data_IF_621169739222
#
_entry.id   IF_621169739222
#
_cell.length_a   1.000
_cell.length_b   1.000
_cell.length_c   1.000
_cell.angle_alpha   90.00
_cell.angle_beta   90.00
_cell.angle_gamma   90.00
#
_symmetry.space_group_name_H-M   'P 1'
#
loop_
_entity.id
_entity.type
_entity.pdbx_description
1 polymer ?
#
# COMPACT_ATOMS: atom_id res chain seq x y z
N UNK A 1 -4.26 1.49 -8.71
CA UNK A 1 -3.44 0.87 -7.71
C UNK A 1 -3.62 1.07 -6.08
N UNK A 2 -3.28 2.60 -5.68
CA UNK A 2 -3.44 2.61 -4.48
C UNK A 2 -5.21 2.11 -3.74
N UNK A 3 -6.25 2.28 -4.41
CA UNK A 3 -7.69 1.74 -3.42
C UNK A 3 -7.42 0.34 -3.13
N UNK A 4 -6.37 -0.55 -3.69
CA UNK A 4 -6.48 -2.36 -3.13
C UNK A 4 -5.86 -2.24 -2.35
N UNK A 5 -4.81 -1.38 -1.52
CA UNK A 5 -3.91 -1.40 -1.00
C UNK A 5 -4.56 -0.59 0.57
N UNK A 6 -5.60 -0.13 -0.06
CA UNK A 6 -6.75 0.58 1.42
C UNK A 6 -7.81 -0.36 2.29
N UNK A 7 -7.93 -1.83 0.80
CA UNK A 7 -9.00 -3.01 0.93
C UNK A 7 -8.52 -3.84 2.49
N UNK A 8 -7.55 -3.54 2.80
CA UNK A 8 -6.93 -4.33 4.07
C UNK A 8 -7.41 -4.02 5.32
N UNK A 9 -7.19 -2.48 5.44
CA UNK A 9 -7.39 -1.49 6.57
C UNK A 9 -9.04 -1.46 6.30
N UNK A 10 -9.95 -1.50 5.42
CA UNK A 10 -10.73 -1.35 5.59
C UNK A 10 -11.38 -2.55 5.89
N UNK A 11 -11.45 -3.33 5.30
CA UNK A 11 -11.86 -4.65 5.98
C UNK A 11 -11.38 -4.82 7.32
N UNK A 12 -10.34 -4.51 7.88
CA UNK A 12 -9.62 -4.46 9.79
C UNK A 12 -10.43 -3.44 10.82
N UNK A 13 -11.31 -2.22 9.61
CA UNK A 13 -12.17 -1.57 10.69
C UNK A 13 -13.28 -2.23 10.49
N UNK A 14 -14.32 -2.91 9.38
CA UNK A 14 -15.54 -3.66 9.28
C UNK A 14 -15.43 -4.77 10.43
N UNK A 15 -14.09 -5.57 10.31
CA UNK A 15 -13.93 -6.26 11.68
C UNK A 15 -14.03 -6.11 12.99
N UNK A 16 -13.23 -4.96 13.11
CA UNK A 16 -13.29 -4.32 14.94
C UNK A 16 -14.92 -3.62 15.39
N UNK A 17 -15.40 -2.89 13.76
CA UNK A 17 -16.85 -2.22 14.04
C UNK A 17 -17.81 -3.62 14.26
N UNK A 18 -17.81 -4.88 13.91
CA UNK A 18 -18.33 -5.72 13.60
C UNK A 18 -18.62 -6.27 15.29
N UNK A 19 -17.06 -6.64 15.71
CA UNK A 19 -16.75 -6.75 17.23
C UNK A 19 -17.36 -6.25 18.70
N UNK A 20 -17.14 -4.72 17.82
CA UNK A 20 -18.11 -3.86 18.69
C UNK A 20 -19.65 -4.33 19.28
N UNK A 21 -19.65 -4.19 17.93
CA UNK A 21 -21.38 -4.86 17.61
C UNK A 21 -21.98 -5.67 18.26
N UNK A 22 -21.28 -6.71 17.88
CA UNK A 22 -21.27 -8.02 18.69
C UNK A 22 -21.29 -7.97 20.29
N UNK A 23 -20.17 -7.20 20.63
CA UNK A 23 -19.66 -7.15 22.36
C UNK A 23 -20.89 -6.38 23.04
N UNK A 24 -21.53 -5.20 22.31
CA UNK A 24 -22.59 -4.45 23.16
C UNK A 24 -24.11 -4.86 22.69
N UNK A 25 -24.35 -5.95 21.78
CA UNK A 25 -25.25 -6.28 21.75
C UNK A 25 -25.40 -7.43 22.44
N UNK A 26 -24.78 -8.33 22.99
CA UNK A 26 -24.23 -9.49 23.89
C UNK A 26 -24.55 -8.83 25.49
N UNK A 27 -23.53 -7.48 25.55
CA UNK A 27 -23.84 -6.60 26.82
C UNK A 27 -25.60 -6.77 27.49
N UNK A 28 -26.72 -6.36 26.38
CA UNK A 28 -27.81 -6.10 26.37
C UNK A 28 -28.31 -7.27 26.83
N UNK A 29 -28.06 -8.32 26.00
CA UNK A 29 -28.72 -9.44 25.88
C UNK A 29 -28.96 -10.05 27.33
N UNK A 30 -27.15 -9.99 28.21
CA UNK A 30 -27.13 -10.33 29.10
C UNK A 30 -28.01 -9.60 30.33
N UNK A 31 -27.87 -8.13 30.44
CA UNK A 31 -28.23 -6.98 31.23
C UNK A 31 -29.82 -7.48 31.03
N UNK A 32 -30.82 -7.69 29.73
CA UNK A 32 -31.82 -8.07 29.82
C UNK A 32 -32.61 -9.62 30.49
N UNK A 33 -31.38 -10.50 30.53
CA UNK A 33 -31.91 -11.98 30.95
C UNK A 33 -31.52 -11.54 32.68
N UNK A 34 -31.09 -10.73 33.01
CA UNK A 34 -30.78 -10.76 34.81
C UNK A 34 -31.23 -9.25 35.12
N UNK A 35 -32.38 -7.97 34.19
CA UNK A 35 -33.08 -7.49 35.14
C UNK A 35 -34.62 -7.54 34.77
N UNK A 36 -35.09 -8.55 34.45
CA UNK A 36 -36.69 -9.40 34.40
C UNK A 36 -37.47 -8.06 33.57
N UNK A 37 -36.53 -7.10 32.87
CA UNK A 37 -37.16 -5.52 32.65
C UNK A 37 -37.02 -5.72 31.50
N UNK A 38 -38.04 -5.06 30.92
CA UNK A 38 -38.21 -4.78 29.00
C UNK A 38 -37.05 -4.26 28.40
N UNK A 39 -36.98 -5.52 27.23
CA UNK A 39 -35.76 -5.25 26.42
C UNK A 39 -35.61 -4.05 25.56
N UNK A 40 -34.71 -3.04 25.90
CA UNK A 40 -34.43 -1.93 25.45
C UNK A 40 -34.20 -1.78 23.98
N UNK A 41 -34.81 -1.82 23.15
CA UNK A 41 -35.12 -1.95 21.47
C UNK A 41 -33.77 -1.08 21.48
N UNK A 42 -32.82 -1.66 20.30
CA UNK A 42 -31.72 -0.66 20.04
C UNK A 42 -32.12 -0.18 18.50
N UNK A 43 -32.25 1.12 18.46
CA UNK A 43 -32.01 1.76 17.61
C UNK A 43 -30.87 1.97 16.27
N UNK A 44 -31.80 1.31 15.25
CA UNK A 44 -31.12 0.83 14.27
C UNK A 44 -31.49 2.53 12.88
N UNK A 45 -30.97 2.77 12.35
CA UNK A 45 -31.98 4.23 11.89
C UNK A 45 -33.79 5.07 12.03
N UNK A 46 -33.41 4.67 13.40
CA UNK A 46 -34.69 5.46 14.15
C UNK A 46 -35.52 4.43 14.52
N UNK A 47 -35.17 3.04 13.86
CA UNK A 47 -36.20 2.11 14.24
C UNK A 47 -35.82 1.39 15.45
N UNK A 48 -37.06 0.87 16.32
CA UNK A 48 -36.49 0.34 17.43
C UNK A 48 -36.51 -1.37 16.89
N UNK A 49 -35.77 -1.83 16.68
CA UNK A 49 -35.64 -3.02 16.43
C UNK A 49 -34.87 -3.86 17.83
N UNK A 50 -35.16 -5.92 17.64
CA UNK A 50 -35.03 -6.43 18.24
C UNK A 50 -33.47 -6.91 18.58
N UNK A 51 -32.88 -6.80 19.57
CA UNK A 51 -31.37 -7.05 19.78
C UNK A 51 -31.07 -8.75 18.92
N UNK A 52 -32.44 -9.38 18.93
CA UNK A 52 -31.93 -10.75 18.08
C UNK A 52 -31.77 -10.43 16.52
N UNK A 53 -32.56 -9.33 16.11
CA UNK A 53 -32.82 -9.44 14.78
C UNK A 53 -30.88 -8.54 13.90
N UNK A 54 -30.28 -8.31 15.20
CA UNK A 54 -28.94 -7.48 14.55
C UNK A 54 -28.14 -8.56 14.59
N UNK A 55 -28.35 -9.84 14.82
CA UNK A 55 -27.39 -10.53 14.28
C UNK A 55 -27.56 -11.07 13.16
N UNK A 56 -28.22 -10.77 12.03
CA UNK A 56 -28.20 -11.02 10.69
C UNK A 56 -27.04 -9.72 10.10
N UNK A 57 -27.59 -8.69 10.55
CA UNK A 57 -26.59 -7.93 9.75
C UNK A 57 -25.40 -7.23 10.27
N UNK A 58 -25.01 -8.35 11.88
CA UNK A 58 -23.61 -8.39 12.25
C UNK A 58 -22.60 -9.65 11.46
N UNK A 59 -23.29 -10.78 10.93
CA UNK A 59 -23.25 -11.79 10.39
C UNK A 59 -22.57 -11.40 8.95
N UNK A 60 -23.28 -10.26 8.26
CA UNK A 60 -23.09 -10.26 6.84
C UNK A 60 -21.78 -9.11 6.74
N UNK A 61 -21.66 -8.24 8.19
CA UNK A 61 -20.78 -7.42 8.14
C UNK A 61 -19.21 -7.91 8.67
N UNK A 62 -19.42 -9.01 9.59
CA UNK A 62 -18.12 -10.21 9.78
C UNK A 62 -17.83 -10.63 8.17
N UNK A 63 -18.87 -11.21 7.44
CA UNK A 63 -18.55 -11.80 6.33
C UNK A 63 -17.68 -11.28 5.34
N UNK A 64 -18.54 -9.61 5.27
CA UNK A 64 -17.87 -8.56 4.61
C UNK A 64 -16.22 -8.38 4.74
N UNK A 65 -16.17 -7.73 5.90
CA UNK A 65 -14.45 -7.27 6.60
C UNK A 65 -13.77 -8.74 6.36
N UNK A 66 -14.24 -10.07 7.17
CA UNK A 66 -13.16 -10.99 6.33
C UNK A 66 -13.15 -11.14 5.05
N UNK A 67 -13.78 -11.13 3.85
CA UNK A 67 -13.67 -11.27 2.75
C UNK A 67 -12.64 -9.99 1.82
N UNK A 68 -12.88 -8.77 2.32
CA UNK A 68 -12.43 -8.06 2.10
C UNK A 68 -10.80 -7.55 2.49
N UNK A 69 -10.04 -8.21 3.97
CA UNK A 69 -9.59 -8.43 4.43
C UNK A 69 -8.64 -9.45 3.63
N UNK A 70 -9.15 -10.93 3.69
CA UNK A 70 -8.02 -11.92 2.33
C UNK A 70 -8.17 -11.01 1.44
N UNK A 71 -8.79 -10.61 0.83
CA UNK A 71 -8.39 -10.15 -0.53
C UNK A 71 -7.79 -8.87 -0.73
N UNK A 72 -7.67 -8.23 0.16
CA UNK A 72 -6.46 -6.85 0.13
C UNK A 72 -4.98 -7.90 1.12
N UNK A 73 -4.88 -8.61 1.38
CA UNK A 73 -3.98 -9.01 2.33
C UNK A 73 -3.10 -9.85 0.86
N UNK A 74 -4.29 -10.55 0.00
CA UNK A 74 -3.56 -11.31 -0.89
C UNK A 74 -3.15 -10.63 -1.92
N UNK A 75 -3.73 -9.24 -2.08
CA UNK A 75 -3.05 -8.58 -3.57
C UNK A 75 -1.62 -7.54 -2.73
N UNK A 76 -1.98 -7.55 -1.56
CA UNK A 76 -0.26 -6.87 -1.04
C UNK A 76 0.83 -8.25 -1.79
N UNK A 77 0.76 -9.03 -0.98
CA UNK A 77 1.81 -10.21 -1.43
C UNK A 77 2.12 -10.13 -2.69
N UNK A 78 3.25 -9.06 -2.92
CA UNK A 78 3.63 -9.68 -4.13
C UNK A 78 4.69 -11.18 -4.15
N UNK A 79 4.31 -12.04 -4.86
CA UNK A 79 5.15 -13.65 -5.08
C UNK A 79 6.86 -12.85 -5.53
N UNK A 80 7.73 -13.25 -5.15
CA UNK A 80 9.02 -13.49 -5.06
C UNK A 80 9.11 -13.94 -6.27
N UNK A 81 9.68 -13.85 -7.51
CA UNK A 81 10.34 -14.76 -8.68
C UNK A 81 11.40 -15.83 -7.57
N UNK A 82 10.79 -17.57 -8.09
CA UNK A 82 11.53 -18.52 -7.61
C UNK A 82 12.74 -18.86 -8.23
N UNK A 83 12.96 -18.32 -9.16
CA UNK A 83 14.19 -18.77 -9.55
C UNK A 83 15.20 -17.09 -10.11
N UNK A 84 16.58 -17.64 -9.53
CA UNK A 84 17.24 -16.54 -9.67
C UNK A 84 17.68 -16.33 -11.27
N UNK A 85 17.74 -17.14 -12.09
CA UNK A 85 17.58 -17.09 -13.56
C UNK A 85 16.90 -15.70 -14.18
N UNK A 86 15.61 -15.92 -13.38
CA UNK A 86 14.49 -14.84 -14.10
C UNK A 86 14.69 -13.50 -13.44
N UNK A 87 15.50 -13.38 -12.48
CA UNK A 87 16.21 -11.97 -11.58
C UNK A 87 17.13 -11.33 -12.55
N UNK A 88 17.96 -12.57 -12.97
CA UNK A 88 19.43 -12.21 -13.60
C UNK A 88 19.11 -11.98 -15.39
N UNK A 89 18.23 -12.60 -15.52
CA UNK A 89 17.70 -12.48 -16.99
C UNK A 89 18.01 -11.13 -18.18
N UNK A 90 17.75 -9.78 -17.43
CA UNK A 90 17.82 -8.93 -17.74
C UNK A 90 19.29 -7.85 -17.45
N UNK A 91 19.95 -9.12 -16.48
CA UNK A 91 21.41 -7.92 -15.97
C UNK A 91 22.42 -7.94 -16.91
N UNK A 92 22.65 -7.21 -17.93
CA UNK A 92 23.76 -7.11 -18.46
C UNK A 92 24.69 -6.97 -17.81
N UNK A 93 26.54 -7.73 -17.87
CA UNK A 93 27.07 -7.54 -17.50
C UNK A 93 27.87 -5.73 -17.61
N UNK A 94 27.27 -5.17 -18.30
CA UNK A 94 27.88 -3.36 -18.64
C UNK A 94 27.21 -2.67 -17.38
N UNK A 95 26.18 -3.34 -17.22
CA UNK A 95 25.39 -2.84 -15.82
C UNK A 95 25.54 -2.88 -14.17
N UNK A 96 26.52 -4.03 -14.26
CA UNK A 96 26.99 -5.13 -12.56
C UNK A 96 28.50 -5.00 -12.56
N UNK A 97 28.76 -5.57 -13.87
CA UNK A 97 30.06 -5.75 -13.94
C UNK A 97 31.17 -4.76 -14.26
N UNK A 98 30.72 -3.78 -14.89
CA UNK A 98 31.23 -2.77 -15.54
C UNK A 98 31.38 -1.42 -14.98
N UNK A 99 30.18 -1.57 -13.81
CA UNK A 99 30.22 0.00 -12.68
C UNK A 99 31.44 -0.05 -11.83
N UNK A 100 31.99 -1.09 -11.13
CA UNK A 100 33.13 -1.20 -10.51
C UNK A 100 33.18 -0.24 -9.48
N UNK A 101 31.93 -0.82 -8.31
CA UNK A 101 32.21 0.15 -7.26
C UNK A 101 33.05 0.32 -6.42
N UNK A 102 33.85 0.94 -6.63
CA UNK A 102 34.86 0.44 -5.45
C UNK A 102 36.48 0.59 -6.23
N UNK A 103 36.60 0.38 -7.94
CA UNK A 103 37.56 0.10 -8.67
C UNK A 103 37.32 1.07 -9.84
N UNK A 104 36.89 2.47 -9.75
CA UNK A 104 36.66 3.90 -11.16
C UNK A 104 38.40 3.98 -11.28
N UNK A 105 38.61 3.72 -12.76
CA UNK A 105 39.68 4.13 -12.79
C UNK A 105 39.61 5.64 -14.06
N UNK A 106 39.86 6.70 -13.44
CA UNK A 106 39.51 7.79 -14.09
C UNK A 106 40.81 8.85 -15.08
N UNK A 107 41.42 7.77 -15.40
CA UNK A 107 42.10 7.45 -16.78
C UNK A 107 41.61 6.95 -17.83
N UNK A 108 40.52 7.37 -18.65
CA UNK A 108 40.40 6.31 -19.68
C UNK A 108 40.01 7.71 -20.30
N UNK A 109 39.87 7.46 -21.85
CA UNK A 109 39.16 8.02 -23.12
C UNK A 109 38.48 9.31 -22.81
N UNK A 110 37.32 8.65 -22.19
CA UNK A 110 36.53 9.57 -21.88
C UNK A 110 36.44 10.98 -20.74
N UNK A 111 37.49 10.98 -19.98
CA UNK A 111 38.42 12.30 -19.59
C UNK A 111 38.73 13.43 -20.37
N UNK A 112 39.86 12.77 -21.39
CA UNK A 112 39.75 13.94 -22.58
C UNK A 112 38.44 14.18 -23.33
N UNK A 113 37.50 14.01 -23.85
CA UNK A 113 36.74 13.81 -24.73
C UNK A 113 35.97 14.91 -24.10
N UNK A 114 35.41 14.49 -23.02
CA UNK A 114 34.69 15.26 -22.36
C UNK A 114 35.19 16.64 -21.91
N UNK A 115 36.50 16.93 -21.41
CA UNK A 115 37.06 17.91 -21.34
C UNK A 115 37.16 18.54 -22.64
N UNK A 116 37.48 18.10 -23.70
CA UNK A 116 37.55 19.34 -24.80
C UNK A 116 36.36 20.10 -25.33
N UNK A 117 35.18 18.97 -25.11
CA UNK A 117 33.60 19.29 -25.23
C UNK A 117 33.53 20.69 -24.53
N UNK A 118 34.04 21.15 -23.11
CA UNK A 118 33.91 21.79 -22.12
C UNK A 118 34.92 23.10 -22.67
N UNK A 119 35.68 22.55 -22.81
CA UNK A 119 37.00 24.25 -23.22
C UNK A 119 36.55 24.68 -24.68
N UNK A 120 35.47 23.84 -25.42
CA UNK A 120 35.12 24.57 -27.03
C UNK A 120 33.88 25.52 -26.23
N UNK A 121 33.13 25.17 -25.26
CA UNK A 121 31.95 25.93 -25.14
C UNK A 121 32.20 27.28 -23.90
N UNK A 122 33.63 27.01 -23.50
CA UNK A 122 34.23 28.26 -22.87
C UNK A 122 34.50 29.71 -23.19
N UNK A 123 35.32 28.53 -24.57
CA UNK A 123 35.93 29.32 -25.61
C UNK A 123 35.07 29.97 -26.94
N UNK A 124 33.50 30.11 -26.61
CA UNK A 124 32.60 31.12 -27.32
C UNK A 124 32.48 32.00 -26.29
N UNK A 125 33.28 32.87 -25.59
CA UNK A 125 33.33 33.93 -25.17
C UNK A 125 33.67 35.05 -25.38
N UNK A 126 33.28 35.92 -26.01
CA UNK A 126 33.27 37.25 -26.24
C UNK A 126 33.94 37.64 -27.87
N UNK A 127 33.36 37.05 -28.93
CA UNK A 127 34.29 37.65 -30.43
C UNK A 127 32.90 37.66 -31.59
N UNK A 128 32.11 38.31 -30.71
CA UNK A 128 30.45 38.58 -32.10
C UNK A 128 29.40 40.05 -31.15
N UNK A 129 30.22 40.64 -30.44
CA UNK A 129 29.75 41.92 -30.60
C UNK A 129 30.54 42.51 -30.40
N UNK A 130 30.80 42.97 -32.12
CA UNK A 130 31.37 44.54 -32.35
C UNK A 130 31.23 44.43 -34.01
N UNK A 131 30.91 45.38 -34.87
CA UNK A 131 30.23 45.43 -35.95
C UNK A 131 29.31 44.74 -36.87
N UNK A 132 28.47 45.37 -36.99
CA UNK A 132 27.45 47.11 -37.59
C UNK A 132 26.29 46.44 -37.94
#
# INVERSE_FOLDING_TARGET
MAAMDYLFYAGLLLLTHAVYMAYSIREQLQVAQHSRSYIPATNLEGHSVFPTTMMVPITIEVLAGMLLGIAGFAHRHKMQDARLCDVTKYLRYDNQMNSGVGFIHFNHRGTVACRKDELQDDSKSLLQKKKD
#
